data_IF_774051472414
#
_entry.id   IF_774051472414
#
_cell.length_a   1.000
_cell.length_b   1.000
_cell.length_c   1.000
_cell.angle_alpha   90.00
_cell.angle_beta   90.00
_cell.angle_gamma   90.00
#
_symmetry.space_group_name_H-M   'P 1'
#
loop_
_entity.id
_entity.type
_entity.pdbx_description
1 polymer ?
#
# COMPACT_ATOMS: atom_id res chain seq x y z
N UNK A 1 1.33 -6.02 -30.97
CA UNK A 1 -0.32 -6.73 -30.71
C UNK A 1 0.29 -7.84 -28.91
N UNK A 2 0.25 -7.38 -28.14
CA UNK A 2 0.51 -8.14 -26.67
C UNK A 2 -0.30 -9.36 -27.12
N UNK A 3 0.49 -10.31 -26.86
CA UNK A 3 -0.58 -12.03 -26.47
C UNK A 3 -1.23 -11.98 -25.75
N UNK A 4 -2.98 -11.65 -25.53
CA UNK A 4 -3.74 -12.06 -24.69
C UNK A 4 -4.13 -13.67 -24.17
N UNK A 5 -3.04 -14.09 -24.08
CA UNK A 5 -2.86 -15.44 -24.14
C UNK A 5 -2.97 -16.62 -23.01
N UNK A 6 -3.13 -15.80 -21.97
CA UNK A 6 -3.12 -16.82 -20.80
C UNK A 6 -3.94 -16.41 -19.29
N UNK A 7 -5.18 -15.54 -19.41
CA UNK A 7 -5.81 -14.98 -18.29
C UNK A 7 -6.80 -16.27 -18.20
N UNK A 8 -7.35 -16.90 -19.10
CA UNK A 8 -8.63 -17.52 -18.98
C UNK A 8 -8.53 -18.52 -17.33
N UNK A 9 -7.68 -19.44 -17.46
CA UNK A 9 -7.34 -20.31 -15.99
C UNK A 9 -6.82 -18.91 -14.90
N UNK A 10 -6.20 -18.21 -15.18
CA UNK A 10 -5.79 -17.31 -14.27
C UNK A 10 -6.92 -16.74 -13.46
N UNK A 11 -8.13 -16.59 -14.45
CA UNK A 11 -9.30 -15.63 -13.85
C UNK A 11 -10.15 -16.43 -13.06
N UNK A 12 -10.05 -18.12 -13.43
CA UNK A 12 -11.13 -18.73 -13.23
C UNK A 12 -10.02 -19.23 -11.64
N UNK A 13 -9.18 -19.62 -11.46
CA UNK A 13 -8.59 -19.64 -10.23
C UNK A 13 -8.71 -18.63 -9.38
N UNK A 14 -8.51 -17.24 -9.64
CA UNK A 14 -8.74 -16.49 -8.49
C UNK A 14 -9.92 -16.29 -8.23
N UNK A 15 -11.16 -16.46 -9.48
CA UNK A 15 -12.54 -16.26 -9.01
C UNK A 15 -12.95 -17.23 -8.03
N UNK A 16 -11.66 -18.47 -8.23
CA UNK A 16 -12.45 -19.99 -6.68
C UNK A 16 -11.65 -19.29 -5.63
N UNK A 17 -10.59 -18.41 -5.39
CA UNK A 17 -9.92 -17.69 -4.45
C UNK A 17 -10.32 -16.47 -3.69
N UNK A 18 -11.50 -15.91 -4.59
CA UNK A 18 -12.25 -14.97 -3.95
C UNK A 18 -13.01 -15.30 -3.14
N UNK A 19 -13.63 -16.49 -3.20
CA UNK A 19 -15.02 -17.16 -2.28
C UNK A 19 -14.20 -16.88 -0.82
N UNK A 20 -12.68 -17.07 -0.29
CA UNK A 20 -11.90 -17.02 0.68
C UNK A 20 -11.32 -15.79 1.25
N UNK A 21 -12.29 -14.50 0.52
CA UNK A 21 -11.26 -13.22 0.62
C UNK A 21 -12.60 -12.71 2.45
N UNK A 22 -12.05 -12.58 3.32
CA UNK A 22 -12.79 -11.93 3.98
C UNK A 22 -13.78 -11.29 3.99
N UNK A 23 -15.12 -11.22 4.22
CA UNK A 23 -15.93 -10.97 3.81
C UNK A 23 -16.26 -9.42 5.13
N UNK A 24 -17.02 -8.57 4.50
CA UNK A 24 -17.38 -7.18 5.26
C UNK A 24 -18.31 -7.67 6.93
N UNK A 25 -18.77 -8.83 6.70
CA UNK A 25 -19.99 -9.38 7.98
C UNK A 25 -18.58 -10.03 8.96
N UNK A 26 -17.44 -10.60 8.21
CA UNK A 26 -16.34 -11.70 9.11
C UNK A 26 -15.43 -10.14 9.60
N UNK A 27 -14.88 -9.25 9.46
CA UNK A 27 -14.40 -7.94 9.17
C UNK A 27 -15.17 -7.38 10.48
N UNK A 28 -16.49 -7.24 10.45
CA UNK A 28 -17.02 -6.63 11.41
C UNK A 28 -17.52 -7.69 12.95
N UNK A 29 -17.86 -8.99 12.84
CA UNK A 29 -17.57 -9.99 13.31
C UNK A 29 -16.27 -9.89 14.39
N UNK A 30 -14.90 -9.29 13.92
CA UNK A 30 -13.90 -9.40 14.57
C UNK A 30 -13.77 -7.78 15.64
N UNK A 31 -14.33 -7.30 14.44
CA UNK A 31 -14.08 -5.45 15.66
C UNK A 31 -15.48 -6.00 16.94
N UNK A 32 -16.65 -6.47 16.52
CA UNK A 32 -17.01 -6.76 17.56
C UNK A 32 -16.79 -7.52 19.25
N UNK A 33 -15.68 -8.23 18.52
CA UNK A 33 -15.24 -9.27 19.40
C UNK A 33 -14.69 -8.88 20.86
N UNK A 34 -15.08 -9.52 22.13
CA UNK A 34 -14.80 -8.80 23.29
C UNK A 34 -13.75 -8.15 24.01
N UNK A 35 -12.17 -8.96 22.51
CA UNK A 35 -10.96 -8.73 23.26
C UNK A 35 -10.22 -9.18 22.02
N UNK A 36 -8.91 -8.81 22.30
CA UNK A 36 -7.99 -8.89 20.99
C UNK A 36 -7.82 -11.08 20.78
N UNK A 37 -8.14 -11.76 22.23
CA UNK A 37 -7.90 -13.25 21.56
C UNK A 37 -9.11 -13.72 20.91
N UNK A 38 -10.42 -13.40 21.18
CA UNK A 38 -11.28 -13.90 20.44
C UNK A 38 -11.13 -13.24 19.31
N UNK A 39 -11.10 -12.03 18.60
CA UNK A 39 -10.88 -11.07 17.53
C UNK A 39 -9.57 -12.17 16.46
N UNK A 40 -8.85 -12.49 17.52
CA UNK A 40 -7.66 -13.77 16.59
C UNK A 40 -8.34 -14.91 16.37
N UNK A 41 -9.34 -15.44 17.56
CA UNK A 41 -10.25 -16.62 17.19
C UNK A 41 -10.41 -16.93 15.71
N UNK A 42 -11.66 -15.80 15.69
CA UNK A 42 -12.02 -15.61 14.73
C UNK A 42 -11.45 -15.41 13.07
N UNK A 43 -10.25 -14.93 13.68
CA UNK A 43 -9.36 -14.91 12.33
C UNK A 43 -8.45 -16.36 11.77
N UNK A 44 -8.84 -17.30 13.24
CA UNK A 44 -7.81 -18.41 12.63
C UNK A 44 -8.90 -19.74 11.84
N UNK A 45 -10.34 -18.97 12.16
CA UNK A 45 -11.60 -19.91 11.65
C UNK A 45 -11.07 -19.63 10.17
N UNK A 46 -10.15 -18.58 9.36
CA UNK A 46 -9.96 -18.59 8.17
C UNK A 46 -8.80 -19.28 8.01
N UNK A 47 -8.53 -18.59 6.04
CA UNK A 47 -7.03 -18.90 5.49
C UNK A 47 -5.17 -18.63 6.79
N UNK A 48 -6.01 -17.32 7.64
CA UNK A 48 -5.00 -17.16 8.22
C UNK A 48 -4.68 -18.08 9.18
N UNK A 49 -5.46 -18.70 9.70
CA UNK A 49 -5.11 -19.61 10.54
C UNK A 49 -4.01 -21.09 10.56
N UNK A 50 -3.56 -21.17 9.11
CA UNK A 50 -2.40 -21.88 8.81
C UNK A 50 -1.70 -21.54 9.31
N UNK A 51 -0.91 -20.20 9.79
CA UNK A 51 0.34 -19.72 10.51
C UNK A 51 0.04 -19.97 12.18
N UNK A 52 0.66 -20.60 12.89
CA UNK A 52 0.08 -20.60 14.22
C UNK A 52 1.38 -19.34 14.90
N UNK A 53 0.82 -18.98 15.38
CA UNK A 53 1.27 -18.26 16.55
C UNK A 53 1.39 -18.25 17.88
N UNK A 54 2.18 -18.17 18.75
CA UNK A 54 2.32 -18.26 20.14
C UNK A 54 1.92 -17.04 20.90
N UNK A 55 2.18 -15.90 20.45
CA UNK A 55 1.73 -14.95 20.89
C UNK A 55 1.11 -13.64 20.53
N UNK A 56 -0.16 -13.20 20.72
CA UNK A 56 -1.28 -12.21 20.19
C UNK A 56 -0.56 -11.31 19.52
N UNK A 57 0.69 -10.69 19.79
CA UNK A 57 1.11 -9.78 19.54
C UNK A 57 1.74 -10.49 18.55
N UNK A 58 1.84 -11.18 17.86
CA UNK A 58 2.81 -12.13 16.55
C UNK A 58 1.86 -11.79 15.49
N UNK A 59 0.27 -11.13 15.71
CA UNK A 59 -0.42 -11.73 14.98
C UNK A 59 -0.01 -10.68 13.19
N UNK A 60 1.11 -9.78 13.43
CA UNK A 60 1.69 -9.55 12.19
C UNK A 60 2.36 -10.26 11.26
N UNK A 61 2.85 -11.27 11.81
CA UNK A 61 3.60 -12.69 11.02
C UNK A 61 2.72 -13.23 10.46
N UNK A 62 1.20 -13.49 10.81
CA UNK A 62 0.06 -14.26 10.49
C UNK A 62 -0.33 -13.86 9.30
N UNK A 63 -0.42 -12.61 9.44
CA UNK A 63 -0.76 -11.20 7.85
C UNK A 63 0.55 -11.52 7.17
N UNK A 64 1.61 -11.18 6.92
CA UNK A 64 3.20 -11.20 6.56
C UNK A 64 2.90 -12.92 5.75
N UNK A 65 2.71 -13.84 6.34
CA UNK A 65 2.91 -15.02 5.68
C UNK A 65 1.47 -15.59 4.98
N UNK A 66 0.92 -15.01 5.16
CA UNK A 66 -0.86 -15.23 4.37
C UNK A 66 -0.53 -14.66 3.16
N UNK A 67 -0.05 -13.31 3.31
CA UNK A 67 0.14 -12.52 2.11
C UNK A 67 1.17 -12.52 1.10
N UNK A 68 2.52 -13.52 1.53
CA UNK A 68 3.37 -14.16 0.75
C UNK A 68 3.13 -15.26 -0.05
N UNK A 69 2.40 -16.12 0.93
CA UNK A 69 1.91 -17.41 0.05
C UNK A 69 0.95 -16.84 -1.06
N UNK A 70 0.10 -16.02 -0.63
CA UNK A 70 -0.92 -15.61 -1.78
C UNK A 70 -0.56 -14.68 -2.98
N UNK A 71 0.69 -14.05 -2.47
CA UNK A 71 1.13 -13.13 -3.73
C UNK A 71 1.83 -14.45 -4.58
N UNK A 72 2.78 -15.66 -3.94
CA UNK A 72 3.54 -16.96 -4.90
C UNK A 72 2.10 -17.94 -5.56
N UNK A 73 1.51 -18.09 -4.53
CA UNK A 73 0.03 -18.33 -5.41
C UNK A 73 -0.36 -17.76 -6.44
N UNK A 74 -0.31 -16.72 -6.61
CA UNK A 74 -0.69 -15.54 -7.96
C UNK A 74 0.19 -15.65 -9.16
N UNK A 75 1.27 -15.55 -8.48
CA UNK A 75 2.60 -15.58 -9.35
C UNK A 75 2.91 -16.50 -10.21
N UNK A 76 2.64 -17.58 -9.58
CA UNK A 76 2.27 -19.02 -10.30
C UNK A 76 1.22 -19.24 -11.33
N UNK A 77 0.35 -18.42 -11.50
CA UNK A 77 -0.73 -18.17 -12.46
C UNK A 77 -0.48 -16.89 -13.39
N UNK A 78 0.50 -16.18 -13.59
CA UNK A 78 0.57 -15.27 -14.59
C UNK A 78 2.46 -15.19 -15.21
N UNK A 79 2.81 -15.32 -15.89
CA UNK A 79 3.62 -15.67 -16.69
C UNK A 79 4.82 -14.53 -16.73
N UNK A 80 4.10 -13.39 -16.40
CA UNK A 80 4.97 -12.18 -16.45
C UNK A 80 5.08 -11.91 -14.84
N UNK A 81 6.29 -11.55 -14.22
CA UNK A 81 7.02 -10.88 -13.33
C UNK A 81 6.68 -9.72 -12.78
N UNK A 82 6.95 -8.84 -13.67
CA UNK A 82 6.70 -7.27 -13.96
C UNK A 82 5.64 -6.88 -13.53
N UNK A 83 4.42 -7.70 -13.85
CA UNK A 83 2.85 -8.04 -13.22
C UNK A 83 3.10 -7.89 -11.69
N UNK A 84 3.39 -8.97 -11.26
CA UNK A 84 3.23 -9.05 -9.83
C UNK A 84 4.78 -8.24 -9.13
N UNK A 85 5.48 -7.70 -9.75
CA UNK A 85 6.39 -6.68 -9.13
C UNK A 85 5.98 -5.06 -9.00
N UNK A 86 4.82 -4.89 -9.52
CA UNK A 86 4.36 -3.65 -9.45
C UNK A 86 3.55 -3.72 -8.36
N UNK A 87 3.05 -4.31 -7.50
CA UNK A 87 2.44 -4.45 -6.34
C UNK A 87 3.52 -4.78 -4.76
N UNK A 88 4.44 -5.17 -5.44
CA UNK A 88 5.54 -5.59 -4.48
C UNK A 88 6.78 -4.40 -4.44
N UNK A 89 7.12 -3.28 -5.28
CA UNK A 89 7.93 -2.39 -5.02
C UNK A 89 7.78 -1.49 -3.52
N UNK A 90 6.30 -1.36 -3.59
CA UNK A 90 5.92 -0.68 -1.76
C UNK A 90 6.99 -1.26 -0.68
N UNK A 91 7.07 -2.71 -0.87
CA UNK A 91 7.52 -3.43 0.45
C UNK A 91 8.83 -3.43 0.26
N UNK A 92 9.57 -3.48 -0.77
CA UNK A 92 11.10 -3.37 -1.63
C UNK A 92 11.73 -1.87 -0.51
N UNK A 93 10.65 -0.55 -1.59
CA UNK A 93 11.16 0.69 -0.74
C UNK A 93 10.97 1.32 0.56
N UNK A 94 9.46 0.51 1.22
CA UNK A 94 9.85 0.33 2.74
C UNK A 94 10.91 -0.49 3.55
N UNK A 95 11.46 -1.53 2.71
CA UNK A 95 12.61 -2.20 3.49
C UNK A 95 14.18 -1.11 3.41
N UNK A 96 14.32 -0.92 2.42
CA UNK A 96 15.05 0.10 2.01
C UNK A 96 15.11 1.08 2.77
N UNK A 97 13.81 1.88 3.47
CA UNK A 97 14.22 2.78 4.19
C UNK A 97 14.36 2.47 5.79
N UNK A 98 13.26 1.12 6.09
CA UNK A 98 14.13 0.77 7.08
C UNK A 98 15.54 0.34 7.31
N UNK A 99 15.95 0.01 6.29
CA UNK A 99 17.63 -0.37 6.51
C UNK A 99 18.63 0.80 6.39
N UNK A 100 18.42 1.78 5.79
CA UNK A 100 18.80 3.11 5.93
C UNK A 100 18.44 3.83 7.34
N UNK A 101 17.93 3.82 7.71
CA UNK A 101 16.87 3.88 9.21
C UNK A 101 17.90 3.34 10.04
N UNK A 102 17.97 2.37 9.96
CA UNK A 102 19.07 1.11 10.57
C UNK A 102 20.45 1.34 11.22
N UNK A 103 20.97 1.35 9.94
CA UNK A 103 22.41 2.03 9.75
C UNK A 103 22.71 3.54 10.44
N UNK A 104 21.73 4.21 10.23
CA UNK A 104 21.81 5.54 10.74
C UNK A 104 22.03 5.73 12.50
N UNK A 105 20.50 4.94 12.89
CA UNK A 105 20.29 5.07 14.11
C UNK A 105 20.73 3.97 14.91
N UNK A 106 21.36 3.62 14.23
CA UNK A 106 21.95 1.39 15.36
C UNK A 106 20.97 1.46 16.12
N UNK A 107 20.15 1.68 15.59
CA UNK A 107 18.65 0.55 16.52
C UNK A 107 18.14 -0.70 15.55
N UNK A 108 18.43 -1.57 15.97
CA UNK A 108 17.93 -2.83 15.46
C UNK A 108 16.57 -2.39 14.50
N UNK A 109 16.41 -2.28 13.16
CA UNK A 109 15.63 -2.63 12.25
C UNK A 109 14.47 -3.96 12.10
N UNK A 110 14.92 -4.85 12.63
CA UNK A 110 14.41 -6.62 12.00
C UNK A 110 12.77 -6.37 12.17
N UNK A 111 12.34 -6.08 12.95
CA UNK A 111 11.30 -6.16 13.80
C UNK A 111 10.00 -5.21 12.79
N UNK A 112 10.25 -4.42 11.69
CA UNK A 112 10.02 -3.22 10.74
C UNK A 112 10.21 -4.03 9.21
N UNK A 113 10.84 -4.59 9.22
CA UNK A 113 11.30 -5.16 8.08
C UNK A 113 9.80 -6.50 7.24
N UNK A 114 9.33 -6.27 6.45
CA UNK A 114 8.16 -6.68 5.64
C UNK A 114 8.81 -7.60 4.27
N UNK A 115 8.10 -8.99 4.63
CA UNK A 115 8.03 -10.22 3.32
C UNK A 115 7.08 -9.53 1.81
N UNK A 116 7.39 -10.37 1.37
CA UNK A 116 6.75 -10.02 -0.08
C UNK A 116 6.72 -8.44 -1.06
N UNK A 117 8.14 -8.02 -1.02
CA UNK A 117 9.12 -7.42 -1.74
C UNK A 117 9.12 -8.42 -3.19
N UNK A 118 9.82 -7.43 -4.23
CA UNK A 118 10.06 -8.57 -5.61
C UNK A 118 11.59 -8.58 -5.40
N UNK A 119 12.31 -8.26 -4.37
CA UNK A 119 13.80 -8.65 -4.06
C UNK A 119 13.23 -9.76 -3.11
N UNK A 120 14.17 -11.35 -2.54
CA UNK A 120 14.45 -11.38 -1.27
C UNK A 120 14.91 -10.74 -0.26
N UNK A 121 14.21 -10.64 0.68
CA UNK A 121 14.83 -9.83 2.18
C UNK A 121 16.41 -10.17 1.94
N UNK A 122 16.61 -11.25 2.21
CA UNK A 122 18.32 -11.59 2.72
C UNK A 122 19.21 -10.79 1.63
N UNK A 123 18.63 -11.17 -0.03
CA UNK A 123 19.54 -10.24 -0.97
C UNK A 123 19.09 -8.60 -0.66
N UNK A 124 18.09 -8.21 -0.27
CA UNK A 124 18.20 -6.93 0.14
C UNK A 124 19.16 -6.15 1.20
N UNK A 125 19.10 -7.47 2.27
CA UNK A 125 19.72 -6.86 3.52
C UNK A 125 21.40 -6.99 2.86
N UNK A 126 21.65 -7.81 2.31
CA UNK A 126 23.34 -8.30 1.89
C UNK A 126 23.88 -7.14 0.80
N UNK A 127 22.92 -7.04 -0.16
CA UNK A 127 23.26 -5.64 -0.88
C UNK A 127 23.53 -4.67 0.07
N UNK A 128 22.38 -4.23 0.93
CA UNK A 128 22.71 -3.18 1.97
C UNK A 128 24.15 -3.09 2.84
N UNK A 129 24.16 -4.45 3.06
CA UNK A 129 25.69 -3.90 3.73
C UNK A 129 26.89 -4.44 2.93
N UNK A 130 27.25 -4.51 1.85
CA UNK A 130 27.97 -4.65 1.17
C UNK A 130 27.99 -3.18 0.15
N UNK A 131 27.36 -2.45 0.53
CA UNK A 131 27.01 -1.32 -0.42
C UNK A 131 26.99 -0.90 -1.41
N UNK A 132 26.07 -2.38 -2.38
CA UNK A 132 26.00 -2.31 -3.89
C UNK A 132 24.75 -2.62 -4.30
N UNK A 133 24.15 -0.91 -3.99
CA UNK A 133 22.94 -0.36 -4.68
C UNK A 133 22.41 -0.81 -6.10
N UNK A 134 23.84 -0.79 -6.69
CA UNK A 134 23.51 -0.91 -8.42
C UNK A 134 23.14 -2.13 -9.16
N UNK A 135 23.13 -3.24 -8.30
CA UNK A 135 22.76 -4.33 -8.55
C UNK A 135 21.78 -4.91 -8.06
N UNK A 136 20.64 -4.21 -7.56
CA UNK A 136 19.39 -4.31 -6.50
C UNK A 136 18.32 -4.36 -8.19
N UNK A 137 17.62 -5.01 -8.47
CA UNK A 137 16.93 -4.74 -10.11
C UNK A 137 15.92 -4.49 -9.46
N UNK A 138 15.12 -3.49 -10.35
CA UNK A 138 14.30 -2.27 -10.56
C UNK A 138 14.00 -1.11 -9.04
N UNK A 139 15.63 -1.59 -8.40
CA UNK A 139 15.45 -0.34 -7.62
C UNK A 139 16.19 1.28 -8.22
N UNK A 140 15.86 2.10 -7.96
CA UNK A 140 16.42 3.57 -8.58
C UNK A 140 18.05 3.46 -7.54
N UNK A 141 18.99 2.78 -7.96
CA UNK A 141 19.92 2.93 -6.65
C UNK A 141 20.74 4.72 -7.00
N UNK A 142 20.32 5.45 -7.88
CA UNK A 142 20.70 7.06 -7.77
C UNK A 142 19.89 7.48 -6.04
N UNK A 143 18.31 6.96 -6.47
CA UNK A 143 17.61 7.72 -5.23
C UNK A 143 18.41 7.37 -3.68
N UNK A 144 18.46 6.13 -3.66
CA UNK A 144 18.97 5.30 -2.46
C UNK A 144 20.59 6.33 -1.80
N UNK A 145 21.01 6.21 -2.95
CA UNK A 145 22.36 7.17 -2.92
C UNK A 145 22.06 8.87 -1.91
N UNK A 146 21.13 9.34 -3.16
CA UNK A 146 20.30 10.60 -2.63
C UNK A 146 19.91 10.79 -1.34
N UNK A 147 19.01 9.32 -0.76
CA UNK A 147 18.71 9.32 0.55
C UNK A 147 19.65 9.63 1.46
N UNK A 148 20.43 8.61 1.51
CA UNK A 148 21.42 8.98 2.33
C UNK A 148 22.39 10.00 2.68
N UNK A 149 22.75 10.53 0.60
CA UNK A 149 23.51 12.12 1.16
C UNK A 149 22.95 13.21 1.76
N UNK A 150 21.65 13.10 0.93
CA UNK A 150 21.03 14.22 1.87
C UNK A 150 20.75 14.19 2.89
N UNK A 151 20.25 13.04 3.74
CA UNK A 151 20.01 12.79 5.27
C UNK A 151 22.11 13.12 5.92
N UNK A 152 23.23 12.30 5.08
CA UNK A 152 24.18 13.16 6.21
C UNK A 152 23.88 14.44 5.89
N UNK A 153 24.01 15.13 4.52
CA UNK A 153 24.39 17.48 4.55
C UNK A 153 23.00 17.30 5.82
N UNK A 154 21.78 16.72 5.72
CA UNK A 154 20.68 17.27 6.60
C UNK A 154 20.30 17.36 8.03
N UNK A 155 21.03 16.16 8.17
CA UNK A 155 20.53 15.21 9.15
C UNK A 155 18.93 14.85 9.49
N UNK A 156 17.93 15.21 8.47
CA UNK A 156 16.39 15.07 8.37
C UNK A 156 16.33 13.87 7.75
N UNK A 157 16.16 12.78 9.31
CA UNK A 157 15.29 11.91 8.31
C UNK A 157 14.20 11.69 7.09
N UNK A 158 13.29 12.92 7.48
CA UNK A 158 12.32 13.55 6.26
C UNK A 158 12.80 13.01 4.78
N UNK A 159 14.19 13.49 4.64
CA UNK A 159 14.48 13.61 3.13
C UNK A 159 14.40 11.44 2.70
N UNK A 160 15.15 10.64 3.44
CA UNK A 160 14.90 9.57 3.20
C UNK A 160 13.75 9.12 2.67
N UNK A 161 12.61 9.68 3.50
CA UNK A 161 10.95 9.10 2.87
C UNK A 161 10.81 9.36 1.55
N UNK A 162 11.07 11.24 1.30
CA UNK A 162 10.60 11.80 0.41
C UNK A 162 11.03 11.06 -1.00
N UNK A 163 12.38 11.10 -0.50
CA UNK A 163 12.96 10.44 -2.14
C UNK A 163 12.74 9.35 -2.56
N UNK A 164 12.97 8.67 -1.38
CA UNK A 164 12.65 6.97 -1.59
C UNK A 164 11.20 6.47 -1.72
N UNK A 165 10.00 7.62 -1.53
CA UNK A 165 8.74 7.29 -1.85
C UNK A 165 8.91 8.06 -3.61
N UNK A 166 9.34 9.01 -3.67
CA UNK A 166 8.95 9.57 -5.32
C UNK A 166 9.53 8.56 -5.86
N UNK A 167 10.92 7.87 -6.18
CA UNK A 167 11.30 6.67 -6.86
C UNK A 167 10.79 5.52 -6.51
N UNK A 168 10.05 4.98 -5.69
CA UNK A 168 8.94 3.98 -5.71
C UNK A 168 8.54 4.28 -6.53
N UNK A 169 7.00 5.29 -6.52
CA UNK A 169 6.23 5.78 -7.79
C UNK A 169 6.69 5.97 -9.00
N UNK A 170 7.95 6.29 -9.51
CA UNK A 170 8.43 6.45 -10.27
C UNK A 170 8.22 5.26 -11.12
N UNK A 171 8.84 3.63 -10.03
CA UNK A 171 9.46 2.30 -10.62
C UNK A 171 7.83 2.18 -11.19
N UNK A 172 7.09 2.30 -10.26
CA UNK A 172 5.51 1.50 -9.96
C UNK A 172 4.88 2.21 -11.92
N UNK A 173 5.16 3.64 -11.88
CA UNK A 173 4.40 4.24 -12.57
C UNK A 173 5.32 3.52 -14.35
N UNK A 174 6.29 3.53 -14.41
CA UNK A 174 7.31 2.65 -15.40
C UNK A 174 7.07 1.93 -15.99
N UNK A 175 6.93 0.35 -14.51
CA UNK A 175 6.51 -0.80 -14.85
C UNK A 175 5.25 -1.09 -15.21
N UNK A 176 4.04 -0.09 -15.00
CA UNK A 176 2.75 0.03 -15.02
C UNK A 176 2.76 0.22 -16.81
N UNK A 177 3.56 1.56 -17.55
CA UNK A 177 2.99 1.67 -18.58
C UNK A 177 3.75 0.42 -19.46
N UNK A 178 5.25 0.11 -18.96
CA UNK A 178 5.93 -1.11 -20.14
C UNK A 178 4.85 -2.66 -19.89
N UNK A 179 3.92 -2.42 -18.73
CA UNK A 179 2.76 -3.83 -18.61
C UNK A 179 1.92 -3.93 -20.28
N UNK A 180 1.55 -2.46 -20.31
CA UNK A 180 0.40 -1.81 -21.50
C UNK A 180 -0.71 -2.03 -20.57
N UNK A 181 -1.16 -2.00 -19.58
CA UNK A 181 -2.72 -2.66 -19.33
C UNK A 181 -2.59 -1.52 -18.50
N UNK A 182 -4.04 -0.79 -18.95
CA UNK A 182 -4.36 0.23 -18.93
C UNK A 182 -5.35 0.03 -17.52
N UNK A 183 -5.43 -0.29 -16.98
CA UNK A 183 -6.27 -0.93 -15.55
C UNK A 183 -5.49 -1.07 -14.82
N UNK A 184 -4.41 -1.36 -14.38
CA UNK A 184 -3.17 -1.28 -13.47
C UNK A 184 -2.63 0.15 -13.63
N UNK A 185 -2.60 0.73 -15.02
CA UNK A 185 -1.70 2.01 -15.21
C UNK A 185 -2.54 3.14 -14.76
N UNK A 186 -4.14 2.85 -14.53
CA UNK A 186 -4.56 3.64 -13.70
C UNK A 186 -4.94 3.88 -12.46
N UNK A 187 -4.97 2.36 -12.34
CA UNK A 187 -4.72 2.08 -10.67
C UNK A 187 -3.79 2.88 -9.89
N UNK A 188 -2.43 2.84 -10.70
CA UNK A 188 -0.87 3.54 -10.39
C UNK A 188 -1.19 4.98 -9.99
N UNK A 189 -2.15 5.41 -11.06
CA UNK A 189 -2.02 7.04 -11.22
C UNK A 189 -3.43 7.42 -9.99
N UNK A 190 -4.27 6.73 -9.93
CA UNK A 190 -4.75 7.25 -8.64
C UNK A 190 -4.28 6.39 -7.85
N UNK A 191 -3.02 5.54 -7.41
CA UNK A 191 -2.50 5.24 -6.00
C UNK A 191 -1.50 6.85 -5.75
N UNK A 192 -1.14 7.28 -6.98
CA UNK A 192 -0.32 8.26 -6.74
C UNK A 192 -1.09 9.83 -6.36
N UNK A 193 -2.26 10.25 -6.90
CA UNK A 193 -2.93 11.27 -6.59
C UNK A 193 -3.35 11.05 -4.95
N UNK A 194 -4.09 9.73 -4.41
CA UNK A 194 -4.51 9.89 -2.99
C UNK A 194 -3.24 10.07 -2.06
N UNK A 195 -1.84 9.40 -2.73
CA UNK A 195 -1.07 9.95 -1.80
C UNK A 195 -0.56 11.26 -1.63
N UNK A 196 -0.60 11.58 -2.71
CA UNK A 196 -0.22 13.41 -3.13
C UNK A 196 -1.64 14.01 -1.97
N UNK A 197 -2.62 13.62 -2.23
CA UNK A 197 -4.34 14.29 -1.31
C UNK A 197 -3.59 13.90 0.32
N UNK A 198 -3.38 12.71 0.35
CA UNK A 198 -2.63 13.23 2.13
C UNK A 198 -1.91 13.77 2.11
N UNK A 199 -0.65 13.40 1.48
CA UNK A 199 0.59 14.67 1.37
C UNK A 199 -0.25 16.40 1.68
N UNK A 200 -0.77 16.98 0.78
CA UNK A 200 -1.16 18.14 0.63
C UNK A 200 -1.87 18.31 2.00
N UNK A 201 -2.85 17.27 2.37
CA UNK A 201 -3.58 17.94 3.89
C UNK A 201 -2.82 17.58 4.82
N UNK A 202 -2.31 16.91 5.19
CA UNK A 202 -0.92 16.45 6.13
C UNK A 202 -0.15 17.55 6.44
N UNK A 203 0.56 18.26 5.10
CA UNK A 203 1.35 19.54 4.81
C UNK A 203 0.85 20.69 5.22
N UNK A 204 -0.59 20.55 5.08
CA UNK A 204 -1.57 21.92 5.38
C UNK A 204 -1.91 21.95 6.85
N UNK A 205 -1.96 21.19 7.98
CA UNK A 205 -2.56 20.49 8.87
C UNK A 205 -1.28 21.01 9.47
N UNK A 206 -0.02 20.92 9.36
CA UNK A 206 1.03 20.52 10.06
C UNK A 206 1.47 22.07 9.65
N UNK A 207 1.41 23.10 9.13
CA UNK A 207 1.38 24.45 8.87
C UNK A 207 2.99 23.94 7.89
N UNK A 208 3.12 22.78 7.39
CA UNK A 208 4.45 23.28 6.54
C UNK A 208 4.11 23.80 5.75
N UNK A 209 6.11 24.52 4.85
CA UNK A 209 6.37 25.43 3.86
C UNK A 209 5.51 24.48 2.49
N UNK A 210 5.58 25.43 1.24
CA UNK A 210 5.29 25.22 0.14
C UNK A 210 6.65 24.05 -0.48
N UNK A 211 7.85 24.50 -0.08
CA UNK A 211 9.06 23.82 -0.37
C UNK A 211 9.02 22.30 0.07
N UNK A 212 8.62 22.01 0.99
CA UNK A 212 8.22 20.57 1.86
C UNK A 212 7.34 20.13 1.15
N UNK A 213 6.06 20.15 0.66
CA UNK A 213 5.38 19.95 0.04
C UNK A 213 5.75 19.57 -1.55
N UNK A 214 6.30 20.45 -2.16
CA UNK A 214 6.95 20.37 -3.61
C UNK A 214 7.47 18.69 -3.28
N UNK A 215 8.84 18.76 -2.54
CA UNK A 215 9.78 17.91 -2.26
C UNK A 215 8.92 16.93 -2.12
N UNK A 216 7.37 16.56 -1.53
CA UNK A 216 6.32 15.51 -1.12
C UNK A 216 6.15 14.92 -1.91
N UNK A 217 5.56 15.65 -3.27
CA UNK A 217 4.96 15.29 -4.09
C UNK A 217 5.44 13.85 -4.89
N UNK A 218 4.56 12.97 -4.69
CA UNK A 218 5.17 11.60 -5.87
C UNK A 218 4.69 11.95 -6.96
N UNK A 219 5.34 11.16 -8.08
CA UNK A 219 5.05 11.21 -9.69
C UNK A 219 3.99 10.39 -10.25
N UNK A 220 3.19 10.78 -11.31
CA UNK A 220 2.79 9.66 -12.07
C UNK A 220 1.61 9.59 -11.63
N UNK A 221 0.50 10.42 -11.02
CA UNK A 221 -0.46 10.87 -10.70
C UNK A 221 -1.40 11.70 -11.93
N UNK A 222 -2.65 11.63 -12.02
CA UNK A 222 -3.16 12.76 -13.07
C UNK A 222 -3.36 13.72 -12.64
N UNK A 223 -3.56 14.13 -11.55
CA UNK A 223 -3.39 15.46 -10.78
C UNK A 223 -1.70 16.35 -10.87
N UNK A 224 -1.97 17.37 -11.99
CA UNK A 224 -1.20 18.45 -11.76
C UNK A 224 -0.24 18.18 -10.77
N UNK A 225 0.94 18.62 -10.25
CA UNK A 225 1.51 19.26 -8.78
C UNK A 225 1.61 20.68 -8.80
N UNK A 226 0.96 21.26 -9.85
CA UNK A 226 0.80 22.85 -10.06
C UNK A 226 -1.02 23.18 -9.27
N UNK A 227 -1.63 21.94 -9.84
CA UNK A 227 -3.22 22.36 -9.07
C UNK A 227 -2.97 21.97 -7.38
N UNK A 228 -2.01 21.15 -6.97
CA UNK A 228 -1.91 20.71 -5.42
C UNK A 228 -1.17 21.90 -5.38
N UNK A 229 -0.39 22.25 -5.46
CA UNK A 229 0.59 23.38 -4.80
C UNK A 229 -0.69 25.15 -4.94
N UNK A 230 -1.36 25.01 -5.98
CA UNK A 230 -2.17 26.13 -5.83
C UNK A 230 -3.49 26.04 -4.83
N UNK A 231 -4.02 24.44 -4.74
CA UNK A 231 -4.55 24.17 -3.60
C UNK A 231 -4.20 24.46 -2.32
N UNK A 232 -2.82 24.05 -1.83
CA UNK A 232 -2.41 24.36 -0.53
C UNK A 232 -2.19 26.09 -0.33
N UNK A 233 -1.91 27.04 -1.56
CA UNK A 233 -1.97 28.26 -1.29
C UNK A 233 -3.13 29.05 -1.41
N UNK A 234 -4.59 28.67 -1.55
CA UNK A 234 -5.29 29.21 -1.63
C UNK A 234 -6.44 28.04 -0.83
N UNK A 235 -8.19 28.25 -0.96
CA UNK A 235 -8.65 27.30 -0.44
C UNK A 235 -8.81 25.94 -1.15
N UNK A 236 -8.12 24.56 -0.17
CA UNK A 236 -7.90 23.60 -0.97
C UNK A 236 -9.66 22.71 -1.40
N UNK A 237 -10.48 23.05 -0.95
CA UNK A 237 -11.85 22.43 -1.28
C UNK A 237 -12.35 23.55 -2.39
N UNK A 238 -12.20 24.55 -2.70
CA UNK A 238 -12.53 25.55 -3.75
C UNK A 238 -11.64 24.86 -5.43
N UNK A 239 -10.50 24.70 -4.79
CA UNK A 239 -9.24 24.19 -6.12
C UNK A 239 -9.28 22.76 -6.07
N UNK A 240 -9.77 21.63 -5.51
CA UNK A 240 -10.03 20.36 -5.34
C UNK A 240 -11.62 20.41 -6.38
N UNK A 241 -12.75 20.83 -6.15
CA UNK A 241 -14.20 21.00 -6.38
C UNK A 241 -14.29 20.11 -7.45
N UNK A 242 -13.43 20.31 -8.77
CA UNK A 242 -13.30 20.64 -10.01
C UNK A 242 -12.79 19.31 -10.49
N UNK A 243 -11.90 18.66 -9.29
CA UNK A 243 -11.35 17.05 -9.84
C UNK A 243 -12.63 15.77 -9.07
N UNK A 244 -12.36 14.58 -9.79
CA UNK A 244 -13.07 14.03 -8.89
C UNK A 244 -12.22 13.10 -7.37
N UNK A 245 -11.34 14.45 -7.05
CA UNK A 245 -10.76 14.05 -5.78
C UNK A 245 -11.69 14.82 -4.72
N UNK A 246 -12.78 15.85 -5.19
CA UNK A 246 -13.14 17.38 -4.19
C UNK A 246 -14.27 16.22 -2.97
N UNK A 247 -15.26 15.44 -3.42
CA UNK A 247 -15.52 14.30 -2.29
C UNK A 247 -14.48 14.34 -0.95
N UNK A 248 -13.40 13.71 -1.97
CA UNK A 248 -12.50 13.31 -0.47
C UNK A 248 -11.98 14.36 0.25
N UNK A 249 -11.23 15.52 -0.21
CA UNK A 249 -11.50 17.20 0.45
C UNK A 249 -12.46 17.42 1.24
N UNK A 250 -13.26 17.49 0.71
CA UNK A 250 -14.94 17.77 1.51
C UNK A 250 -14.85 16.82 2.59
N UNK A 251 -14.60 15.43 2.81
CA UNK A 251 -14.86 14.27 4.09
C UNK A 251 -13.82 14.94 5.01
N UNK A 252 -12.65 15.64 4.49
CA UNK A 252 -11.22 15.69 5.36
C UNK A 252 -12.07 17.11 6.72
N UNK A 253 -12.10 17.95 5.64
CA UNK A 253 -13.13 19.28 6.39
C UNK A 253 -14.10 19.08 7.04
N UNK A 254 -15.23 17.97 6.63
CA UNK A 254 -16.11 17.96 7.89
C UNK A 254 -16.26 16.71 9.02
N UNK A 255 -15.24 15.79 8.44
CA UNK A 255 -14.75 14.64 9.53
C UNK A 255 -13.18 14.49 9.95
N UNK A 256 -12.93 15.15 9.83
CA UNK A 256 -11.09 15.02 9.83
C UNK A 256 -10.79 13.82 9.30
N UNK A 257 -8.93 13.38 9.56
CA UNK A 257 -7.86 12.80 8.74
C UNK A 257 -8.43 11.58 8.60
N UNK A 258 -8.89 10.62 9.95
CA UNK A 258 -9.54 9.43 9.87
C UNK A 258 -10.35 8.80 9.07
N UNK A 259 -11.12 9.31 8.73
CA UNK A 259 -12.26 9.20 7.99
C UNK A 259 -11.86 9.53 6.44
N UNK A 260 -11.40 10.45 6.27
CA UNK A 260 -10.56 11.09 4.88
C UNK A 260 -9.62 9.57 4.77
N UNK A 261 -8.94 9.20 5.57
CA UNK A 261 -7.89 8.62 5.26
C UNK A 261 -8.41 6.91 4.71
N UNK A 262 -9.98 6.30 5.69
CA UNK A 262 -9.95 5.58 4.92
C UNK A 262 -11.29 5.93 3.85
N UNK A 263 -12.14 6.64 3.32
CA UNK A 263 -12.53 7.45 1.92
C UNK A 263 -11.57 7.04 1.04
N UNK A 264 -10.49 7.35 1.12
CA UNK A 264 -9.21 7.27 0.12
C UNK A 264 -9.26 6.10 -0.29
N UNK A 265 -9.06 5.55 0.60
CA UNK A 265 -8.81 3.37 1.06
C UNK A 265 -10.06 2.82 0.05
N UNK A 266 -11.24 3.15 0.43
CA UNK A 266 -12.56 3.12 -0.27
C UNK A 266 -12.93 3.40 -1.76
N UNK A 267 -11.72 4.77 -1.59
CA UNK A 267 -12.32 5.31 -3.64
C UNK A 267 -11.21 4.57 -4.12
N UNK A 268 -10.02 3.52 -3.91
CA UNK A 268 -9.34 2.91 -4.44
C UNK A 268 -9.86 1.97 -4.78
N UNK A 269 -11.02 1.07 -3.76
CA UNK A 269 -11.34 -0.16 -3.69
C UNK A 269 -12.64 -0.04 -4.45
N UNK A 270 -13.90 0.98 -4.83
CA UNK A 270 -14.06 1.42 -6.07
C UNK A 270 -13.53 0.77 -7.30
N UNK A 271 -12.54 1.53 -7.30
CA UNK A 271 -11.71 1.36 -8.94
C UNK A 271 -11.68 -0.06 -8.83
N UNK A 272 -10.75 -0.66 -8.02
CA UNK A 272 -10.46 -2.36 -7.90
C UNK A 272 -11.61 -3.35 -8.05
N UNK A 273 -13.23 -3.02 -7.54
CA UNK A 273 -14.01 -3.58 -7.94
C UNK A 273 -14.71 -3.88 -9.18
N UNK A 274 -14.64 -3.02 -9.84
CA UNK A 274 -14.47 -2.81 -11.37
C UNK A 274 -13.73 -3.51 -12.26
N UNK A 275 -12.79 -4.71 -11.86
CA UNK A 275 -12.61 -5.94 -12.44
C UNK A 275 -13.33 -7.28 -12.02
N UNK A 276 -14.38 -6.99 -11.27
CA UNK A 276 -15.57 -8.07 -11.08
C UNK A 276 -15.82 -8.36 -12.01
N UNK A 277 -16.35 -7.24 -13.44
CA UNK A 277 -17.05 -7.24 -14.51
C UNK A 277 -16.16 -8.08 -15.49
N UNK A 278 -14.74 -8.29 -15.20
CA UNK A 278 -14.06 -8.73 -16.65
C UNK A 278 -13.71 -9.96 -16.05
N UNK A 279 -13.81 -11.21 -17.69
CA UNK A 279 -13.81 -12.65 -17.65
C UNK A 279 -12.70 -13.38 -17.98
N UNK A 280 -11.43 -12.45 -18.95
CA UNK A 280 -10.75 -13.24 -20.12
C UNK A 280 -9.08 -12.11 -19.86
N UNK A 281 -9.14 -10.89 -19.05
CA UNK A 281 -8.17 -10.20 -19.17
C UNK A 281 -7.50 -10.04 -17.21
N UNK A 282 -6.69 -10.00 -17.28
CA UNK A 282 -5.57 -9.99 -16.06
C UNK A 282 -6.13 -9.10 -14.93
N UNK A 283 -7.27 -7.91 -15.31
CA UNK A 283 -7.51 -7.12 -14.32
C UNK A 283 -8.24 -7.79 -12.84
N UNK A 284 -8.51 -9.31 -13.07
CA UNK A 284 -9.26 -9.58 -11.81
C UNK A 284 -8.00 -10.57 -11.09
N UNK A 285 -7.36 -10.59 -11.47
CA UNK A 285 -5.85 -11.16 -10.90
C UNK A 285 -5.37 -9.80 -9.75
N UNK A 286 -5.21 -9.00 -10.57
CA UNK A 286 -4.25 -7.43 -9.76
C UNK A 286 -5.70 -7.37 -8.32
N UNK A 287 -6.84 -6.72 -8.99
CA UNK A 287 -8.02 -6.68 -8.16
C UNK A 287 -7.84 -7.65 -7.07
N UNK A 288 -7.50 -8.58 -7.18
CA UNK A 288 -7.57 -10.41 -6.32
C UNK A 288 -6.44 -9.74 -4.90
N UNK A 289 -4.90 -9.10 -5.51
CA UNK A 289 -4.03 -9.42 -4.83
C UNK A 289 -4.32 -7.73 -4.03
N UNK A 290 -5.03 -6.92 -4.42
CA UNK A 290 -5.61 -5.52 -4.08
C UNK A 290 -6.66 -5.84 -3.25
N UNK A 291 -7.13 -6.51 -3.14
CA UNK A 291 -8.45 -7.00 -2.29
C UNK A 291 -7.58 -7.74 -1.03
N UNK A 292 -7.02 -8.87 -1.37
CA UNK A 292 -5.77 -9.37 0.02
C UNK A 292 -5.05 -8.37 0.36
N UNK A 293 -4.37 -7.60 0.04
CA UNK A 293 -3.74 -6.22 1.32
C UNK A 293 -4.40 -5.55 1.51
N UNK A 294 -5.93 -5.15 1.08
CA UNK A 294 -7.44 -4.52 1.79
C UNK A 294 -7.55 -5.05 3.14
N UNK A 295 -7.15 -6.25 2.61
CA UNK A 295 -7.98 -7.45 4.18
C UNK A 295 -7.05 -7.40 4.92
N UNK A 296 -5.73 -7.64 5.09
CA UNK A 296 -4.70 -7.38 5.50
C UNK A 296 -4.36 -6.27 6.38
N UNK A 297 -4.65 -5.20 5.76
CA UNK A 297 -5.18 -3.76 6.34
C UNK A 297 -6.24 -4.01 7.71
N UNK A 298 -7.40 -4.50 6.87
CA UNK A 298 -8.59 -4.25 7.62
C UNK A 298 -7.89 -5.37 9.00
N UNK A 299 -7.69 -5.96 8.94
CA UNK A 299 -6.71 -7.18 10.33
C UNK A 299 -6.27 -6.31 10.93
N UNK A 300 -4.79 -6.02 10.48
CA UNK A 300 -3.70 -4.89 10.98
C UNK A 300 -4.88 -3.60 11.99
N UNK A 301 -5.74 -3.87 11.63
CA UNK A 301 -6.67 -2.33 12.21
C UNK A 301 -7.14 -2.95 13.25
N UNK A 302 -8.13 -3.54 13.11
CA UNK A 302 -8.94 -4.43 14.06
C UNK A 302 -7.96 -4.85 15.34
N UNK A 303 -6.73 -5.46 15.08
CA UNK A 303 -5.89 -6.43 16.12
C UNK A 303 -5.55 -5.16 16.75
N UNK A 304 -4.67 -4.20 15.95
CA UNK A 304 -4.07 -3.15 16.43
C UNK A 304 -4.90 -2.45 17.23
N UNK A 305 -6.22 -1.96 17.22
CA UNK A 305 -7.34 -1.22 18.26
C UNK A 305 -7.38 -2.29 19.51
N UNK A 306 -8.13 -3.73 18.96
CA UNK A 306 -8.16 -4.70 20.00
C UNK A 306 -7.10 -4.87 21.16
N UNK A 307 -5.91 -4.73 20.39
CA UNK A 307 -4.36 -4.86 21.63
C UNK A 307 -4.81 -3.24 22.26
N UNK A 308 -5.34 -2.42 22.13
CA UNK A 308 -5.09 -1.03 22.63
C UNK A 308 -6.26 -0.82 23.52
N UNK A 309 -7.86 -1.48 23.50
CA UNK A 309 -8.79 -1.84 24.28
C UNK A 309 -9.98 -0.40 23.49
N UNK A 310 -9.61 -0.66 22.51
CA UNK A 310 -10.33 0.55 21.20
C UNK A 310 -11.67 -0.02 21.49
N UNK A 311 -12.70 0.73 21.66
CA UNK A 311 -14.19 0.75 21.40
C UNK A 311 -14.33 0.00 20.13
N UNK A 312 -15.82 -1.24 20.12
CA UNK A 312 -16.09 -1.74 19.01
C UNK A 312 -16.38 -1.00 17.52
N UNK A 313 -17.10 0.13 18.49
CA UNK A 313 -17.82 1.44 17.10
C UNK A 313 -16.38 1.91 16.73
N UNK A 314 -15.74 2.49 17.35
CA UNK A 314 -14.72 3.12 16.52
C UNK A 314 -14.03 2.61 15.78
N UNK A 315 -13.63 0.96 16.33
CA UNK A 315 -12.83 0.01 15.08
C UNK A 315 -13.98 0.22 13.94
N UNK A 316 -14.75 -0.40 14.04
CA UNK A 316 -15.97 -0.33 12.98
C UNK A 316 -15.72 0.67 11.72
N UNK A 317 -15.80 1.95 12.26
CA UNK A 317 -15.77 3.51 11.26
C UNK A 317 -13.93 3.33 10.88
N UNK A 318 -12.93 2.54 11.20
CA UNK A 318 -11.74 2.82 10.86
C UNK A 318 -11.87 1.53 9.98
N UNK A 319 -12.47 0.53 9.87
CA UNK A 319 -12.13 -1.04 9.22
C UNK A 319 -12.66 -0.02 7.56
N UNK A 320 -11.76 -0.47 6.32
CA UNK A 320 -12.16 -0.05 4.79
C UNK A 320 -13.03 -1.07 4.33
N UNK A 321 -13.62 -0.59 3.39
CA UNK A 321 -14.19 -1.71 2.40
C UNK A 321 -13.72 -2.51 2.24
N UNK A 322 -14.70 -3.71 1.75
CA UNK A 322 -14.00 -5.12 1.80
C UNK A 322 -14.44 -5.11 -0.03
N UNK A 323 -13.31 -6.13 -0.80
CA UNK A 323 -13.83 -6.47 -1.36
C UNK A 323 -15.36 -7.41 -2.45
N UNK A 324 -15.42 -8.37 -1.42
CA UNK A 324 -16.38 -8.67 -1.58
C UNK A 324 -17.51 -8.65 -0.61
#
# INVERSE_FOLDING_TARGET
MAKNKIYPFAVASVRSMENRLLTKQKLMQMADAKDAVEAIRILCETDYGKTEIDDIHDFEKMIQNHLEEEYQAVGKLIPSETFMDIFRFKNDYHNIKVLIKEEISKINGKKYLIQGGSIPLDDLQKHFRDRNYMELPNIKADAVQEAIEMYAKTKNARYIDTILDRACFQVMSESAQKLGNEYVSRYVRKLADVTNLKTLLRCWRLERSVEELEESIVPGGELPAELIIRAFKNDIIQVMKETSYGPLCETYMSQGFTVFEKACDDYLMGYVKEAKYKTLTPEPVAAYILAKETEAKCVRIIMTCKLRDIDPETIKERVREAYV
#
